data_IF_217539886684
#
_entry.id   IF_217539886684
#
_cell.length_a   1.000
_cell.length_b   1.000
_cell.length_c   1.000
_cell.angle_alpha   90.00
_cell.angle_beta   90.00
_cell.angle_gamma   90.00
#
_symmetry.space_group_name_H-M   'P 1'
#
loop_
_entity.id
_entity.type
_entity.pdbx_description
1 polymer ?
#
# COMPACT_ATOMS: atom_id res chain seq x y z
N UNK A 1 -43.07 -33.68 -7.08
CA UNK A 1 -41.08 -33.35 -7.90
C UNK A 1 -40.23 -33.58 -7.04
N UNK A 2 -39.33 -34.31 -7.04
CA UNK A 2 -38.16 -34.92 -6.96
C UNK A 2 -37.23 -33.70 -6.66
N UNK A 3 -37.09 -32.89 -5.35
CA UNK A 3 -35.92 -31.71 -5.24
C UNK A 3 -34.83 -32.26 -5.05
N UNK A 4 -34.30 -33.58 -5.21
CA UNK A 4 -32.58 -33.67 -5.18
C UNK A 4 -31.72 -33.25 -6.05
N UNK A 5 -32.96 -32.95 -7.00
CA UNK A 5 -31.27 -32.65 -8.47
C UNK A 5 -30.88 -30.80 -8.18
N UNK A 6 -31.43 -30.18 -6.96
CA UNK A 6 -30.95 -28.63 -7.43
C UNK A 6 -29.54 -28.95 -6.57
N UNK A 7 -29.07 -29.94 -6.41
CA UNK A 7 -27.75 -29.54 -5.32
C UNK A 7 -26.84 -30.53 -6.43
N UNK A 8 -25.64 -29.49 -7.19
CA UNK A 8 -24.76 -30.00 -7.70
C UNK A 8 -24.11 -30.74 -6.89
N UNK A 9 -24.16 -32.37 -7.51
CA UNK A 9 -22.62 -33.11 -7.12
C UNK A 9 -21.58 -32.96 -6.59
N UNK A 10 -20.71 -31.40 -7.45
CA UNK A 10 -19.84 -30.67 -7.16
C UNK A 10 -19.98 -29.77 -5.74
N UNK A 11 -18.57 -29.65 -4.78
CA UNK A 11 -18.08 -29.27 -4.03
C UNK A 11 -18.46 -27.65 -4.59
N UNK A 12 -19.05 -26.74 -4.03
CA UNK A 12 -18.79 -25.15 -4.34
C UNK A 12 -18.44 -24.35 -3.36
N UNK A 13 -17.37 -23.34 -3.28
CA UNK A 13 -16.63 -22.80 -2.12
C UNK A 13 -17.12 -21.31 -2.55
N UNK A 14 -17.76 -20.25 -1.61
CA UNK A 14 -18.10 -19.03 -1.58
C UNK A 14 -17.23 -17.93 -1.34
N UNK A 15 -17.20 -16.90 -1.58
CA UNK A 15 -16.27 -15.95 -1.48
C UNK A 15 -15.27 -16.01 -0.07
N UNK A 16 -14.33 -15.74 -0.34
CA UNK A 16 -13.16 -15.62 0.93
C UNK A 16 -13.44 -14.47 1.67
N UNK A 17 -14.16 -14.37 2.42
CA UNK A 17 -14.65 -12.61 3.42
C UNK A 17 -13.40 -12.61 4.50
N UNK A 18 -12.69 -11.52 4.40
CA UNK A 18 -11.83 -10.96 5.59
C UNK A 18 -12.54 -10.76 6.81
N UNK A 19 -12.10 -10.73 8.27
CA UNK A 19 -12.78 -10.87 9.04
C UNK A 19 -12.05 -9.75 10.32
N UNK A 20 -12.37 -8.73 10.69
CA UNK A 20 -12.44 -7.84 11.56
C UNK A 20 -12.90 -8.25 12.94
N UNK A 21 -11.53 -8.99 13.73
CA UNK A 21 -11.78 -9.05 15.16
C UNK A 21 -11.97 -7.75 16.41
N UNK A 22 -13.12 -7.34 16.29
CA UNK A 22 -12.91 -6.30 17.93
C UNK A 22 -12.89 -7.07 19.00
N UNK A 23 -11.71 -6.46 19.58
CA UNK A 23 -11.64 -7.54 20.98
C UNK A 23 -12.57 -6.23 21.73
N UNK A 24 -13.84 -6.95 22.10
CA UNK A 24 -14.76 -5.69 23.44
C UNK A 24 -14.21 -6.68 24.53
N UNK A 25 -13.96 -5.04 24.99
CA UNK A 25 -13.80 -5.88 26.79
C UNK A 25 -15.37 -5.29 27.17
N UNK A 26 -16.20 -6.20 26.51
CA UNK A 26 -17.44 -6.58 27.81
C UNK A 26 -18.12 -7.58 27.01
N UNK A 27 -19.04 -8.88 27.83
CA UNK A 27 -19.52 -9.67 27.38
C UNK A 27 -19.32 -10.37 25.81
N UNK A 28 -19.35 -11.77 26.55
CA UNK A 28 -19.59 -13.01 26.10
C UNK A 28 -20.01 -12.97 24.55
N UNK A 29 -19.84 -12.60 23.66
CA UNK A 29 -19.98 -12.76 22.24
C UNK A 29 -19.01 -11.49 21.58
N UNK A 30 -17.82 -11.99 20.75
CA UNK A 30 -16.90 -10.55 20.42
C UNK A 30 -18.16 -11.15 18.47
N UNK A 31 -18.69 -9.43 18.50
CA UNK A 31 -18.83 -8.76 17.35
C UNK A 31 -17.98 -9.40 15.41
N UNK A 32 -18.06 -10.28 15.07
CA UNK A 32 -16.96 -10.61 13.75
C UNK A 32 -18.07 -9.70 13.26
N UNK A 33 -17.15 -8.80 12.23
CA UNK A 33 -17.51 -8.01 10.96
C UNK A 33 -16.79 -8.35 10.00
N UNK A 34 -17.43 -8.93 9.14
CA UNK A 34 -17.00 -9.49 8.02
C UNK A 34 -16.71 -8.30 7.14
N UNK A 35 -15.38 -8.15 6.86
CA UNK A 35 -14.65 -7.07 5.98
C UNK A 35 -14.50 -7.42 4.67
N UNK A 36 -15.51 -6.86 3.55
CA UNK A 36 -15.34 -7.12 2.21
C UNK A 36 -14.34 -6.20 1.28
N UNK A 37 -13.93 -5.05 2.46
CA UNK A 37 -12.99 -4.12 1.64
C UNK A 37 -11.41 -4.04 1.40
N UNK A 38 -10.77 -3.93 0.00
CA UNK A 38 -9.79 -4.13 -0.63
C UNK A 38 -8.69 -3.81 0.36
N UNK A 39 -8.83 -2.99 1.45
CA UNK A 39 -7.77 -2.22 2.37
C UNK A 39 -7.84 -2.77 4.13
N UNK A 40 -6.91 -3.59 4.21
CA UNK A 40 -7.06 -3.83 5.75
C UNK A 40 -7.08 -2.90 6.69
N UNK A 41 -7.68 -2.36 7.16
CA UNK A 41 -7.90 -0.84 8.32
C UNK A 41 -6.93 -1.02 9.50
N UNK A 42 -5.80 -2.10 9.78
CA UNK A 42 -5.33 -1.99 10.90
C UNK A 42 -4.21 -3.04 10.81
N UNK A 43 -3.10 -3.23 11.29
CA UNK A 43 -1.96 -4.01 11.57
C UNK A 43 -2.81 -5.08 12.15
N UNK A 44 -3.31 -5.82 11.63
CA UNK A 44 -4.03 -6.94 12.76
C UNK A 44 -2.77 -7.85 13.34
N UNK A 45 -2.39 -8.59 14.37
CA UNK A 45 -1.40 -9.39 15.03
C UNK A 45 -2.30 -10.65 13.96
N UNK A 46 -3.06 -11.00 14.35
CA UNK A 46 -4.23 -12.13 13.05
C UNK A 46 -4.84 -12.23 12.31
N UNK A 47 -4.77 -12.55 10.77
CA UNK A 47 -6.03 -12.56 9.99
C UNK A 47 -6.61 -13.52 9.64
N UNK A 48 -7.81 -12.94 10.34
CA UNK A 48 -8.68 -13.67 10.17
C UNK A 48 -9.56 -13.93 9.12
N UNK A 49 -10.40 -15.17 8.45
CA UNK A 49 -10.87 -14.91 7.15
C UNK A 49 -11.96 -16.38 7.58
N UNK A 50 -13.11 -16.26 6.37
CA UNK A 50 -14.29 -17.13 6.02
C UNK A 50 -14.32 -17.63 4.19
N UNK A 51 -14.83 -18.55 4.60
CA UNK A 51 -15.58 -18.63 3.12
C UNK A 51 -16.89 -20.01 3.62
N UNK A 52 -18.10 -19.64 2.70
CA UNK A 52 -19.00 -20.88 3.00
C UNK A 52 -18.60 -21.99 1.69
N UNK A 53 -19.05 -23.08 2.38
CA UNK A 53 -18.66 -24.56 1.80
C UNK A 53 -19.48 -25.10 1.57
N UNK A 54 -20.06 -25.35 0.51
CA UNK A 54 -21.10 -26.35 0.31
C UNK A 54 -20.63 -27.30 -0.93
N UNK A 55 -20.87 -28.80 -0.19
CA UNK A 55 -20.71 -30.08 -0.55
C UNK A 55 -20.90 -31.02 0.36
N UNK A 56 -20.92 -32.49 -0.16
CA UNK A 56 -21.04 -33.59 0.49
C UNK A 56 -20.44 -34.24 2.32
N UNK A 57 -21.04 -34.64 3.03
CA UNK A 57 -20.43 -35.08 4.08
C UNK A 57 -19.07 -35.96 3.38
N UNK A 58 -17.85 -35.31 3.88
CA UNK A 58 -16.74 -36.11 3.72
C UNK A 58 -15.16 -35.61 4.06
N UNK A 59 -14.05 -36.08 4.11
CA UNK A 59 -12.56 -35.15 4.72
C UNK A 59 -12.71 -34.53 2.96
N UNK A 60 -12.38 -33.54 3.87
CA UNK A 60 -11.73 -32.21 2.90
C UNK A 60 -10.25 -32.08 3.25
N UNK A 61 -9.55 -31.55 1.99
CA UNK A 61 -8.20 -31.19 2.15
C UNK A 61 -8.72 -29.54 2.21
N UNK A 62 -8.18 -28.98 3.23
CA UNK A 62 -8.21 -27.31 3.32
C UNK A 62 -6.42 -26.94 2.81
N UNK A 63 -6.43 -25.71 2.12
CA UNK A 63 -5.16 -25.32 2.00
C UNK A 63 -5.28 -23.91 1.84
N UNK A 64 -4.75 -23.05 1.74
CA UNK A 64 -4.82 -21.69 2.39
C UNK A 64 -3.00 -20.84 1.37
N UNK A 65 -2.82 -19.98 0.60
CA UNK A 65 -1.91 -19.55 -0.03
C UNK A 65 -1.61 -18.07 -0.22
N UNK A 66 -1.05 -17.51 0.71
CA UNK A 66 -0.85 -15.57 0.70
C UNK A 66 0.37 -15.16 -0.47
N UNK A 67 -0.57 -14.53 -0.99
CA UNK A 67 1.05 -13.84 -1.92
C UNK A 67 1.10 -12.28 -1.67
N UNK A 68 2.43 -12.14 -1.75
CA UNK A 68 2.87 -10.79 -1.20
C UNK A 68 2.91 -9.70 -2.98
N UNK A 69 2.59 -9.53 -3.71
CA UNK A 69 2.60 -9.02 -5.41
C UNK A 69 2.55 -10.36 -5.95
N UNK A 70 1.55 -10.83 -5.99
CA UNK A 70 1.32 -12.34 -6.65
C UNK A 70 2.98 -12.90 -6.21
N UNK A 71 3.50 -13.49 -5.77
CA UNK A 71 5.07 -14.39 -5.14
C UNK A 71 3.95 -14.74 -3.98
N UNK A 72 4.03 -16.30 -4.33
CA UNK A 72 3.47 -16.83 -2.65
C UNK A 72 4.83 -16.78 -1.79
N UNK A 73 4.31 -16.43 -0.02
CA UNK A 73 5.12 -15.80 1.25
C UNK A 73 4.52 -16.57 1.93
N UNK A 74 3.35 -17.21 2.28
CA UNK A 74 3.14 -18.11 3.34
C UNK A 74 1.94 -19.46 2.65
N UNK A 75 2.63 -20.63 2.92
CA UNK A 75 1.58 -21.69 2.62
C UNK A 75 0.87 -22.30 4.45
N UNK A 76 -0.36 -23.00 3.76
CA UNK A 76 -0.61 -24.09 5.04
C UNK A 76 -1.85 -25.14 4.33
N UNK A 77 -1.78 -26.32 5.05
CA UNK A 77 -2.80 -26.61 4.64
C UNK A 77 -2.80 -28.12 5.64
N UNK A 78 -4.51 -28.42 5.81
CA UNK A 78 -5.05 -29.61 7.11
C UNK A 78 -5.52 -30.11 6.48
N UNK A 79 -6.24 -31.40 7.16
CA UNK A 79 -7.22 -32.22 7.21
C UNK A 79 -8.30 -32.00 7.44
N UNK A 80 -9.50 -31.75 7.05
CA UNK A 80 -10.35 -31.45 8.47
C UNK A 80 -11.38 -32.90 7.95
N UNK A 81 -11.54 -34.15 9.37
CA UNK A 81 -12.25 -35.60 9.36
C UNK A 81 -13.81 -34.25 9.69
N UNK A 82 -14.70 -34.13 8.60
CA UNK A 82 -15.87 -33.90 9.44
C UNK A 82 -16.92 -34.70 8.92
N UNK A 83 -18.10 -34.47 9.61
CA UNK A 83 -19.08 -34.87 9.09
C UNK A 83 -20.38 -33.74 8.93
N UNK A 84 -19.63 -32.41 8.46
CA UNK A 84 -20.47 -30.88 7.67
C UNK A 84 -21.07 -31.42 6.47
N UNK A 85 -21.94 -31.38 6.01
CA UNK A 85 -22.54 -31.23 4.81
C UNK A 85 -23.09 -30.11 4.30
N UNK A 86 -23.54 -29.60 3.19
CA UNK A 86 -24.16 -28.72 2.01
C UNK A 86 -23.88 -27.11 2.96
N UNK A 87 -23.71 -26.44 4.07
CA UNK A 87 -23.68 -25.44 4.10
C UNK A 87 -22.61 -24.66 5.54
N UNK A 88 -21.44 -24.87 4.95
CA UNK A 88 -20.68 -24.74 6.53
C UNK A 88 -19.24 -23.52 6.22
N UNK A 89 -19.66 -23.02 7.22
CA UNK A 89 -18.64 -21.74 7.10
C UNK A 89 -17.45 -22.20 8.07
N UNK A 90 -16.44 -22.31 7.22
CA UNK A 90 -14.67 -22.12 7.15
C UNK A 90 -14.46 -21.19 7.97
N UNK A 91 -13.83 -21.21 9.33
CA UNK A 91 -13.20 -20.34 9.73
C UNK A 91 -11.59 -20.65 10.28
N UNK A 92 -11.26 -19.50 9.66
CA UNK A 92 -9.62 -20.25 9.71
C UNK A 92 -8.79 -18.24 10.33
N UNK A 93 -7.53 -18.64 10.44
CA UNK A 93 -6.59 -17.76 10.91
C UNK A 93 -5.25 -18.36 10.74
N UNK A 94 -4.17 -17.08 10.43
CA UNK A 94 -2.84 -16.83 10.24
C UNK A 94 -2.66 -15.63 11.22
N UNK A 95 -1.05 -16.19 11.78
CA UNK A 95 -0.04 -15.01 12.22
C UNK A 95 0.04 -13.91 11.32
N UNK A 96 0.35 -12.68 11.05
CA UNK A 96 0.84 -11.59 10.45
C UNK A 96 1.87 -11.36 10.45
N UNK A 97 2.56 -11.68 11.24
CA UNK A 97 3.61 -11.39 11.93
C UNK A 97 4.89 -11.34 10.41
N UNK A 98 4.42 -11.94 9.59
CA UNK A 98 5.13 -11.36 8.46
C UNK A 98 4.90 -10.72 7.29
N UNK A 99 4.03 -10.07 7.43
CA UNK A 99 3.03 -9.34 6.63
C UNK A 99 3.70 -7.71 6.44
N UNK A 100 4.60 -7.37 5.56
CA UNK A 100 4.94 -6.05 5.24
C UNK A 100 3.61 -5.61 4.85
N UNK A 101 3.82 -3.72 4.62
CA UNK A 101 3.39 -3.10 3.85
C UNK A 101 3.11 -3.96 2.28
N UNK A 102 1.72 -3.68 1.77
CA UNK A 102 1.91 -4.08 0.13
C UNK A 102 0.56 -4.83 -0.29
N UNK A 103 0.25 -5.17 -1.59
CA UNK A 103 -0.62 -5.91 -2.15
C UNK A 103 -0.49 -7.25 -1.86
N UNK A 104 -1.67 -8.05 -0.87
CA UNK A 104 -1.99 -9.03 -0.77
C UNK A 104 -2.63 -10.03 -1.98
N UNK A 105 -2.78 -11.45 -1.95
CA UNK A 105 -4.40 -12.18 -2.36
C UNK A 105 -3.50 -13.45 -1.41
N UNK A 106 -5.21 -13.70 -1.01
CA UNK A 106 -5.32 -14.86 0.03
C UNK A 106 -6.05 -15.69 -1.22
N UNK A 107 -4.98 -17.23 -1.46
CA UNK A 107 -5.91 -17.91 -2.12
C UNK A 107 -6.32 -19.09 -0.97
N UNK A 108 -7.99 -19.50 -0.97
CA UNK A 108 -8.50 -20.69 -0.44
C UNK A 108 -8.89 -21.51 -1.08
N UNK A 109 -8.49 -22.70 -0.43
CA UNK A 109 -8.75 -24.55 -1.61
C UNK A 109 -8.81 -25.17 -0.77
N UNK A 110 -9.86 -25.69 -1.04
CA UNK A 110 -10.65 -26.88 -0.84
C UNK A 110 -11.18 -27.78 -1.42
N UNK A 111 -9.96 -29.55 -1.23
CA UNK A 111 -10.71 -30.16 -2.15
C UNK A 111 -11.08 -31.30 -1.49
N UNK A 112 -12.12 -32.04 -1.91
CA UNK A 112 -12.99 -33.08 -1.26
C UNK A 112 -12.49 -34.52 -1.61
N UNK A 113 -13.11 -35.67 -0.91
CA UNK A 113 -12.81 -36.99 -1.14
C UNK A 113 -12.65 -37.47 -2.48
N UNK A 114 -13.67 -36.25 -3.44
CA UNK A 114 -13.40 -37.38 -4.95
C UNK A 114 -12.26 -36.90 -5.53
N UNK A 115 -11.44 -35.42 -4.96
CA UNK A 115 -10.40 -35.53 -5.79
C UNK A 115 -10.59 -33.97 -6.54
N UNK A 116 -11.82 -33.71 -6.69
CA UNK A 116 -12.29 -32.46 -7.47
C UNK A 116 -11.83 -31.28 -6.41
N UNK A 117 -11.07 -29.82 -6.37
CA UNK A 117 -10.67 -29.04 -5.96
C UNK A 117 -11.70 -27.63 -6.35
N UNK A 118 -12.03 -26.89 -5.43
CA UNK A 118 -12.23 -25.64 -5.44
C UNK A 118 -11.73 -24.68 -4.96
N UNK A 119 -11.95 -23.16 -5.17
CA UNK A 119 -10.79 -22.35 -5.20
C UNK A 119 -11.46 -20.98 -5.23
N UNK A 120 -11.46 -20.40 -3.89
CA UNK A 120 -11.71 -18.34 -3.68
C UNK A 120 -10.61 -17.62 -3.49
N UNK A 121 -10.53 -17.02 -3.95
CA UNK A 121 -9.56 -15.63 -3.61
C UNK A 121 -9.94 -14.29 -3.04
N UNK A 122 -9.23 -13.84 -2.44
CA UNK A 122 -9.49 -12.53 -2.09
C UNK A 122 -8.05 -11.64 -2.34
N UNK A 123 -8.35 -10.68 -2.87
CA UNK A 123 -7.27 -9.54 -2.88
C UNK A 123 -7.67 -8.43 -1.51
N UNK A 124 -6.28 -8.17 -1.14
CA UNK A 124 -6.55 -6.89 -0.14
C UNK A 124 -5.03 -6.05 0.05
N UNK A 125 -4.78 -4.83 0.41
CA UNK A 125 -3.79 -4.22 0.68
C UNK A 125 -3.84 -4.63 2.21
N UNK A 126 -2.33 -4.57 2.59
CA UNK A 126 -1.91 -4.12 4.12
C UNK A 126 -0.92 -2.46 3.80
N UNK A 127 -1.79 -1.81 4.90
CA UNK A 127 -1.37 -0.38 5.21
C UNK A 127 -0.60 -0.74 6.82
N UNK A 128 0.01 0.60 7.48
CA UNK A 128 0.61 0.54 8.48
C UNK A 128 -0.21 1.74 9.02
N UNK A 129 -1.22 1.73 10.11
CA UNK A 129 -1.46 2.97 10.39
C UNK A 129 -0.71 3.88 11.35
N UNK A 130 -1.02 5.09 11.33
CA UNK A 130 -0.21 6.40 11.06
C UNK A 130 0.61 6.13 9.99
N UNK A 131 0.69 5.60 8.82
CA UNK A 131 1.14 6.05 7.37
C UNK A 131 0.50 6.00 6.56
N UNK A 132 0.77 7.28 5.71
CA UNK A 132 0.30 8.08 4.40
C UNK A 132 -0.66 7.07 3.49
N UNK A 133 -1.76 6.77 3.58
CA UNK A 133 -2.68 6.29 2.65
C UNK A 133 -1.34 6.03 0.77
N UNK A 134 -1.33 7.28 0.30
CA UNK A 134 -0.23 7.53 -0.70
C UNK A 134 1.24 6.49 -0.61
N UNK A 135 1.41 5.97 0.45
CA UNK A 135 2.82 5.18 0.49
C UNK A 135 2.21 3.99 -0.31
N UNK A 136 2.77 3.29 -1.07
CA UNK A 136 2.54 2.13 -1.85
C UNK A 136 3.52 1.19 -1.86
N UNK A 137 4.76 1.19 -1.41
CA UNK A 137 6.22 0.59 -1.55
C UNK A 137 6.88 1.26 0.20
N UNK A 138 7.52 0.40 0.81
CA UNK A 138 8.33 0.86 2.05
C UNK A 138 9.80 1.87 1.66
N UNK A 139 10.05 0.76 0.78
CA UNK A 139 11.42 0.79 0.38
C UNK A 139 11.82 2.38 -0.75
N UNK A 140 10.65 2.29 -1.49
CA UNK A 140 10.32 3.60 -2.70
C UNK A 140 10.17 4.74 -1.45
N UNK A 141 9.46 4.60 -0.55
CA UNK A 141 9.04 5.32 0.50
C UNK A 141 10.02 5.89 1.35
N UNK A 142 10.95 5.48 1.48
CA UNK A 142 12.12 5.68 2.00
C UNK A 142 13.04 6.53 1.35
N UNK A 143 13.31 5.95 0.40
CA UNK A 143 14.28 6.78 -0.97
C UNK A 143 13.40 8.10 -1.71
N UNK A 144 12.19 8.15 -1.34
CA UNK A 144 11.83 9.63 -1.71
C UNK A 144 12.01 10.02 -0.50
N UNK A 145 12.21 10.22 0.88
CA UNK A 145 12.83 10.88 1.89
C UNK A 145 13.86 11.66 1.58
N UNK A 146 14.26 11.42 0.44
CA UNK A 146 15.94 11.91 0.03
C UNK A 146 15.94 13.71 -0.01
N UNK A 147 14.36 14.29 -0.07
CA UNK A 147 14.39 15.55 0.02
C UNK A 147 14.74 16.20 1.34
N UNK A 148 14.32 15.57 2.38
CA UNK A 148 13.77 15.80 3.95
C UNK A 148 14.54 14.90 4.78
N UNK A 149 15.72 13.99 4.45
CA UNK A 149 16.28 13.28 5.44
C UNK A 149 17.74 13.44 4.68
N UNK A 150 18.27 13.07 6.22
CA UNK A 150 20.09 13.21 5.72
C UNK A 150 20.53 11.78 5.15
N UNK A 151 21.29 11.59 4.46
CA UNK A 151 21.95 10.37 4.03
C UNK A 151 22.33 8.78 5.08
N UNK A 152 22.79 9.47 6.26
CA UNK A 152 22.54 8.84 7.46
C UNK A 152 21.03 8.04 7.95
N UNK A 153 20.23 8.98 7.61
CA UNK A 153 18.97 8.25 7.96
C UNK A 153 18.31 7.81 7.11
N UNK A 154 18.39 7.92 5.85
CA UNK A 154 17.79 7.44 4.71
C UNK A 154 18.74 5.85 4.68
N UNK A 155 20.06 6.01 4.88
CA UNK A 155 20.93 4.77 4.99
C UNK A 155 20.91 3.67 6.29
N UNK A 156 20.46 4.71 7.18
CA UNK A 156 19.91 3.30 8.41
C UNK A 156 18.68 2.33 8.01
N UNK A 157 17.54 3.62 7.45
CA UNK A 157 16.51 3.15 7.13
C UNK A 157 16.14 2.09 6.28
N UNK A 158 16.91 1.97 5.06
CA UNK A 158 17.13 1.01 3.99
C UNK A 158 17.94 -0.10 4.14
N UNK A 159 19.14 -0.19 5.25
CA UNK A 159 19.74 -1.53 5.64
C UNK A 159 19.01 -2.25 6.70
N UNK A 160 17.64 -1.20 7.33
CA UNK A 160 16.99 -2.15 8.38
C UNK A 160 16.03 -2.85 7.54
N UNK A 161 15.79 -4.26 8.64
CA UNK A 161 14.72 -5.18 8.10
C UNK A 161 13.49 -5.03 8.59
N UNK A 162 12.31 -5.43 7.76
CA UNK A 162 10.96 -5.40 8.40
C UNK A 162 10.42 -4.60 9.41
N UNK A 163 10.24 -5.00 10.66
CA UNK A 163 10.32 -3.77 11.83
C UNK A 163 11.17 -2.86 11.94
N UNK A 164 11.83 -3.73 12.38
CA UNK A 164 13.18 -2.16 12.32
C UNK A 164 12.68 -0.95 11.47
N UNK A 165 12.43 -1.62 10.24
CA UNK A 165 12.61 -0.52 8.98
C UNK A 165 11.31 0.56 9.43
N UNK A 166 10.05 -0.28 9.59
CA UNK A 166 8.87 0.41 9.86
C UNK A 166 9.16 1.40 10.92
N UNK A 167 9.81 1.01 12.39
CA UNK A 167 9.92 1.88 13.36
C UNK A 167 10.90 3.17 13.14
N UNK A 168 12.31 2.80 12.16
CA UNK A 168 12.77 4.29 11.94
C UNK A 168 11.81 4.80 10.86
N UNK A 169 11.13 4.42 10.13
CA UNK A 169 10.48 5.73 9.51
C UNK A 169 9.19 6.17 10.11
N UNK A 170 8.33 5.39 11.01
CA UNK A 170 7.83 5.98 12.08
C UNK A 170 8.55 7.03 12.94
N UNK A 171 9.05 6.80 13.36
CA UNK A 171 10.39 7.75 14.01
C UNK A 171 10.61 8.73 13.17
N UNK A 172 11.03 8.85 12.09
CA UNK A 172 11.12 9.96 11.29
C UNK A 172 10.00 11.15 11.13
N UNK A 173 8.87 10.64 11.34
CA UNK A 173 7.91 11.11 10.64
C UNK A 173 6.93 11.69 12.02
N UNK A 174 6.99 10.79 12.91
CA UNK A 174 6.61 11.09 14.44
C UNK A 174 7.52 12.38 15.12
N UNK A 175 8.66 12.55 14.80
CA UNK A 175 9.82 13.68 15.01
C UNK A 175 9.14 14.67 14.32
N UNK A 176 8.46 14.86 13.26
CA UNK A 176 8.15 15.77 12.31
C UNK A 176 6.72 16.28 12.75
N UNK A 177 5.99 15.51 13.50
CA UNK A 177 5.00 15.66 13.59
C UNK A 177 4.12 16.95 13.95
N UNK A 178 3.35 17.63 12.67
CA UNK A 178 3.02 19.01 13.18
C UNK A 178 1.92 18.86 14.77
N UNK A 179 0.93 18.13 14.46
CA UNK A 179 -0.13 17.32 15.77
C UNK A 179 -0.08 16.30 16.20
N UNK A 180 1.00 16.11 16.98
CA UNK A 180 1.22 14.73 17.10
C UNK A 180 0.01 14.45 18.50
N UNK A 181 -1.24 15.15 18.48
CA UNK A 181 -2.20 14.47 18.93
C UNK A 181 -3.38 13.72 18.31
N UNK A 182 -3.16 13.78 17.35
CA UNK A 182 -4.06 13.00 16.12
C UNK A 182 -3.27 11.72 15.59
N UNK A 183 -3.87 10.72 15.35
CA UNK A 183 -3.35 9.43 14.63
C UNK A 183 -2.59 9.55 13.68
N UNK A 184 -2.87 10.36 12.37
CA UNK A 184 -2.04 10.97 11.37
C UNK A 184 -1.64 11.94 11.28
N UNK A 185 -0.17 12.06 9.97
CA UNK A 185 0.91 13.09 10.32
C UNK A 185 0.15 13.42 9.26
N UNK A 186 0.11 14.68 9.07
CA UNK A 186 -0.64 15.69 8.16
C UNK A 186 0.69 16.14 7.37
N UNK A 187 2.14 16.40 7.48
CA UNK A 187 2.78 16.37 6.89
C UNK A 187 3.43 15.39 5.99
N UNK A 188 3.66 13.91 6.88
CA UNK A 188 3.57 12.84 5.98
C UNK A 188 2.72 13.18 4.83
N UNK A 189 1.13 13.07 5.05
CA UNK A 189 0.22 12.99 3.93
C UNK A 189 0.32 13.73 2.80
N UNK A 190 0.83 15.33 3.43
CA UNK A 190 1.27 15.97 1.90
C UNK A 190 2.23 16.01 1.58
N UNK A 191 3.42 15.18 2.18
CA UNK A 191 4.47 14.83 1.54
C UNK A 191 4.10 13.43 0.39
N UNK A 192 3.38 12.93 0.59
CA UNK A 192 3.03 12.12 0.18
C UNK A 192 2.41 11.95 -1.22
N UNK A 193 0.98 12.86 -0.67
CA UNK A 193 0.39 13.35 -1.54
C UNK A 193 1.12 13.59 -3.04
N UNK A 194 1.98 15.01 -2.31
CA UNK A 194 2.88 15.66 -3.72
C UNK A 194 4.06 14.95 -4.14
N UNK A 195 4.23 13.67 -3.44
CA UNK A 195 5.00 12.78 -4.47
C UNK A 195 4.50 11.95 -5.61
N UNK A 196 3.04 11.76 -5.08
CA UNK A 196 2.12 10.62 -5.94
C UNK A 196 1.88 11.58 -7.08
N UNK A 197 1.86 13.11 -6.96
CA UNK A 197 1.10 14.06 -7.42
C UNK A 197 2.36 14.25 -8.95
N UNK A 198 3.64 14.02 -8.25
CA UNK A 198 4.94 14.20 -8.80
C UNK A 198 5.37 12.84 -9.90
N UNK A 199 4.98 12.22 -9.21
CA UNK A 199 4.74 10.40 -10.11
C UNK A 199 3.90 11.05 -10.97
N UNK A 200 3.25 10.95 -11.05
CA UNK A 200 1.64 11.21 -12.35
C UNK A 200 2.18 12.35 -13.19
N UNK A 201 3.22 13.55 -13.37
CA UNK A 201 2.77 14.80 -13.72
C UNK A 201 4.35 14.81 -14.55
N UNK A 202 4.61 14.59 -13.75
CA UNK A 202 6.53 14.29 -14.22
C UNK A 202 7.20 13.36 -14.21
N UNK A 203 6.75 12.05 -14.58
CA UNK A 203 7.41 10.93 -14.69
C UNK A 203 7.64 11.07 -16.38
N UNK A 204 8.98 10.56 -17.06
CA UNK A 204 9.51 9.82 -18.63
C UNK A 204 10.36 9.03 -18.31
N UNK A 205 11.42 9.07 -18.46
CA UNK A 205 12.44 7.96 -18.38
C UNK A 205 12.38 7.36 -17.04
N UNK A 206 12.40 8.88 -16.05
CA UNK A 206 12.67 8.35 -14.52
C UNK A 206 11.43 8.70 -13.99
N UNK A 207 10.96 8.08 -12.82
CA UNK A 207 10.07 8.29 -11.99
C UNK A 207 9.99 9.61 -11.47
N UNK A 208 8.37 10.87 -11.63
CA UNK A 208 8.36 11.69 -11.21
C UNK A 208 9.27 12.31 -10.09
N UNK A 209 8.92 11.55 -9.16
CA UNK A 209 9.63 11.91 -7.60
C UNK A 209 11.13 11.99 -7.89
N UNK A 210 11.79 11.91 -8.91
CA UNK A 210 13.75 11.44 -8.93
C UNK A 210 13.52 12.64 -10.04
N UNK A 211 12.83 13.59 -10.66
CA UNK A 211 12.81 14.59 -11.68
C UNK A 211 13.23 15.95 -10.75
N UNK A 212 13.79 17.10 -11.24
CA UNK A 212 13.83 18.04 -10.83
C UNK A 212 12.61 18.57 -10.41
N UNK A 213 11.68 19.00 -11.89
CA UNK A 213 10.49 19.39 -11.60
C UNK A 213 9.57 19.03 -10.45
N UNK A 214 9.94 17.53 -10.12
CA UNK A 214 9.18 16.82 -9.48
C UNK A 214 10.03 16.64 -7.55
N UNK A 215 10.74 16.88 -7.69
CA UNK A 215 11.56 17.25 -7.05
C UNK A 215 11.70 18.91 -6.25
N UNK A 216 11.26 19.90 -6.83
CA UNK A 216 10.97 21.29 -6.45
C UNK A 216 9.55 20.85 -5.50
N UNK A 217 8.69 20.67 -6.82
CA UNK A 217 6.70 20.08 -6.57
C UNK A 217 7.30 19.29 -5.04
N UNK A 218 7.33 18.49 -4.36
CA UNK A 218 7.74 17.70 -3.58
C UNK A 218 7.76 18.84 -2.34
N UNK A 219 9.14 19.70 -2.18
CA UNK A 219 9.60 20.54 -1.46
C UNK A 219 8.48 21.64 -1.23
N UNK A 220 7.98 22.24 -2.45
CA UNK A 220 7.43 23.83 -2.23
C UNK A 220 6.01 23.22 -2.40
N UNK A 221 5.22 22.28 -2.80
CA UNK A 221 4.33 21.99 -3.38
C UNK A 221 3.94 22.63 -4.79
N UNK A 222 2.58 23.19 -5.08
CA UNK A 222 1.92 23.55 -6.31
C UNK A 222 2.61 25.19 -6.50
N UNK A 223 3.23 25.35 -7.74
CA UNK A 223 3.85 26.85 -7.95
C UNK A 223 2.55 28.39 -7.75
N UNK A 224 2.97 28.90 -7.59
CA UNK A 224 1.60 30.48 -7.38
C UNK A 224 1.36 30.68 -8.84
N UNK A 225 2.87 30.58 -9.75
CA UNK A 225 2.94 30.92 -11.39
C UNK A 225 3.51 29.74 -12.25
N UNK A 226 3.10 29.64 -13.25
CA UNK A 226 4.03 29.12 -14.06
C UNK A 226 4.20 29.94 -15.58
N UNK A 227 5.16 30.27 -16.01
CA UNK A 227 5.46 30.85 -17.28
C UNK A 227 5.82 29.79 -18.20
N UNK A 228 5.07 29.46 -18.91
CA UNK A 228 5.68 28.76 -20.21
C UNK A 228 6.24 29.40 -21.51
N UNK A 229 7.71 28.69 -21.83
CA UNK A 229 7.81 29.06 -22.66
C UNK A 229 8.13 28.06 -24.04
N UNK A 230 7.25 27.66 -25.16
CA UNK A 230 7.43 26.63 -26.22
C UNK A 230 8.79 26.86 -26.50
N UNK A 231 9.14 25.90 -27.69
CA UNK A 231 10.18 26.09 -28.80
C UNK A 231 10.23 27.52 -29.60
N UNK A 232 11.46 28.01 -29.42
CA UNK A 232 11.05 29.60 -30.19
C UNK A 232 13.00 28.86 -30.94
N UNK A 233 12.52 29.90 -32.44
CA UNK A 233 13.51 29.61 -32.94
C UNK A 233 15.15 29.83 -32.56
N UNK A 234 15.47 30.48 -31.37
CA UNK A 234 16.85 31.11 -30.63
C UNK A 234 17.07 30.36 -29.08
N UNK A 235 15.74 29.20 -28.79
CA UNK A 235 16.05 29.10 -27.59
C UNK A 235 15.17 27.71 -27.20
N UNK A 236 15.87 27.00 -26.22
CA UNK A 236 15.49 26.20 -25.80
C UNK A 236 13.79 26.14 -24.94
N UNK A 237 13.02 25.07 -24.83
CA UNK A 237 11.85 25.17 -24.13
C UNK A 237 11.94 25.30 -22.78
N UNK A 238 11.62 25.82 -22.40
CA UNK A 238 11.47 26.33 -20.69
C UNK A 238 10.34 26.39 -19.68
N UNK A 239 10.41 26.47 -18.56
CA UNK A 239 9.42 26.96 -17.81
C UNK A 239 9.73 27.30 -16.40
N UNK A 240 9.15 28.47 -16.01
CA UNK A 240 9.53 29.32 -14.51
C UNK A 240 8.47 29.14 -13.79
N UNK A 241 9.26 28.23 -12.32
CA UNK A 241 8.19 28.24 -11.28
C UNK A 241 8.23 29.59 -10.64
N UNK A 242 7.21 30.30 -10.44
CA UNK A 242 7.38 31.65 -9.35
C UNK A 242 6.45 31.20 -7.85
N UNK A 243 7.12 31.05 -6.22
CA UNK A 243 7.10 30.87 -5.21
C UNK A 243 7.28 31.91 -4.84
N UNK A 244 6.22 32.40 -4.70
CA UNK A 244 6.02 34.09 -4.08
C UNK A 244 6.10 34.39 -2.37
N UNK A 245 5.83 33.49 -1.23
CA UNK A 245 5.84 33.02 -0.35
C UNK A 245 7.06 32.73 0.24
N UNK A 246 8.04 32.03 -0.52
CA UNK A 246 9.41 31.67 -0.46
C UNK A 246 10.53 32.99 -1.26
N UNK A 247 10.00 34.06 -1.93
CA UNK A 247 10.69 34.95 -2.61
C UNK A 247 11.66 34.03 -3.81
N UNK A 248 11.11 32.91 -4.40
CA UNK A 248 12.03 32.24 -5.27
C UNK A 248 11.41 32.01 -6.00
N UNK A 249 11.75 31.72 -7.58
CA UNK A 249 11.96 30.83 -8.85
C UNK A 249 12.79 29.77 -8.99
N UNK A 250 11.99 29.31 -9.91
CA UNK A 250 12.83 27.67 -10.49
C UNK A 250 12.63 27.72 -11.78
N UNK A 251 13.75 27.94 -12.92
CA UNK A 251 14.14 28.00 -14.35
C UNK A 251 14.19 26.52 -14.71
N UNK A 252 13.59 25.96 -15.14
CA UNK A 252 13.38 24.25 -15.86
C UNK A 252 13.66 24.71 -17.29
N UNK A 253 14.84 23.85 -17.95
CA UNK A 253 15.04 23.57 -19.69
C UNK A 253 14.89 22.27 -19.99
N UNK A 254 14.41 22.60 -20.69
CA UNK A 254 14.43 21.11 -21.62
C UNK A 254 15.44 20.79 -22.85
N UNK A 255 16.92 20.63 -22.43
CA UNK A 255 18.11 19.94 -23.55
C UNK A 255 17.63 19.51 -24.51
N UNK A 256 16.58 18.70 -23.84
CA UNK A 256 16.61 17.58 -24.64
C UNK A 256 15.73 17.03 -26.18
N UNK A 257 14.52 18.18 -25.69
CA UNK A 257 13.58 17.81 -26.34
C UNK A 257 12.04 17.46 -26.43
N UNK A 258 12.76 15.98 -25.49
CA UNK A 258 11.65 15.25 -25.34
C UNK A 258 10.96 15.46 -23.97
N UNK A 259 10.88 16.69 -23.34
CA UNK A 259 10.36 16.84 -22.22
C UNK A 259 10.72 16.56 -20.76
N UNK A 260 12.54 16.09 -20.64
CA UNK A 260 13.05 15.98 -19.59
C UNK A 260 13.66 17.72 -19.08
N UNK A 261 12.68 18.31 -18.59
CA UNK A 261 13.29 19.56 -17.81
C UNK A 261 14.21 19.29 -16.99
N UNK A 262 15.00 20.03 -17.23
CA UNK A 262 15.95 20.20 -15.86
C UNK A 262 15.86 21.50 -14.97
N UNK A 263 16.51 21.49 -14.16
CA UNK A 263 16.68 23.08 -13.02
C UNK A 263 18.58 23.74 -13.83
N UNK A 264 17.93 24.70 -14.34
CA UNK A 264 19.01 25.26 -14.78
C UNK A 264 20.11 25.77 -14.00
N UNK A 265 19.84 26.17 -12.75
CA UNK A 265 20.76 26.33 -11.30
C UNK A 265 20.48 25.52 -10.20
N UNK A 266 21.95 24.85 -10.15
CA UNK A 266 22.21 23.97 -8.54
C UNK A 266 21.14 24.23 -7.37
N UNK A 267 20.61 23.30 -7.33
CA UNK A 267 19.30 23.60 -5.99
C UNK A 267 20.26 22.76 -4.84
N UNK A 268 20.29 23.41 -3.72
CA UNK A 268 20.77 22.44 -2.36
C UNK A 268 19.88 21.69 -1.64
N UNK A 269 19.33 20.52 -2.21
CA UNK A 269 17.93 20.02 -0.99
C UNK A 269 17.44 19.70 0.15
N UNK A 270 19.05 19.78 0.89
CA UNK A 270 18.77 19.16 2.21
C UNK A 270 19.30 20.32 3.11
N UNK A 271 19.81 21.65 2.40
CA UNK A 271 19.71 22.96 3.43
C UNK A 271 18.57 23.80 3.17
N UNK A 272 18.00 24.08 1.83
CA UNK A 272 17.06 24.92 1.99
C UNK A 272 15.73 24.23 1.82
N UNK A 273 15.42 23.19 2.83
CA UNK A 273 13.90 22.53 3.28
C UNK A 273 13.50 23.15 4.23
N UNK A 274 12.28 23.79 4.74
CA UNK A 274 11.64 24.18 5.42
C UNK A 274 10.41 23.82 5.44
N UNK A 275 9.60 23.27 6.43
CA UNK A 275 7.89 23.12 6.30
C UNK A 275 7.31 24.50 6.04
N UNK A 276 6.77 24.67 4.49
CA UNK A 276 5.71 25.57 4.43
C UNK A 276 4.53 25.07 4.22
N UNK A 277 3.63 25.67 5.45
CA UNK A 277 2.05 24.57 5.13
C UNK A 277 1.31 25.35 4.04
#
# INVERSE_FOLDING_TARGET
RDYSDYYSKSSVLGDVGIIKTESSTADSAGVHTVFWGNQLPEPLDTLHFQAYLLGEIGPYEVQYRLLKDETPVYYFSTKIESALPVDSLLQLKMATTNMSFGNYALELSVRDGSGTTVASRAKFRVHWQGVSGNVQNMTTAIQQLRYIASDKQLNKMLKAKSDKQRKLFMDFWHAKDPTPATTENELMDEYYRRVRFADEHYSGVREGWQTDMGAIYILFGPPDEIERRPFEIDSKPYEVWYYFEINQQFVFIDFTGFGEYRLSEPFNFQRNWEYHP
#
